data_IF_102676092252
#
_entry.id   IF_102676092252
#
_cell.length_a   1.000
_cell.length_b   1.000
_cell.length_c   1.000
_cell.angle_alpha   90.00
_cell.angle_beta   90.00
_cell.angle_gamma   90.00
#
_symmetry.space_group_name_H-M   'P 1'
#
loop_
_entity.id
_entity.type
_entity.pdbx_description
1 polymer ?
#
# COMPACT_ATOMS: atom_id res chain seq x y z
N UNK A 1 19.19 -51.46 -30.97
CA UNK A 1 19.67 -50.37 -30.40
C UNK A 1 18.60 -48.70 -30.46
N UNK A 2 18.04 -48.61 -30.25
CA UNK A 2 17.37 -47.12 -30.35
C UNK A 2 17.94 -45.80 -30.15
N UNK A 3 19.21 -44.98 -31.00
CA UNK A 3 19.14 -43.68 -29.88
C UNK A 3 18.16 -43.12 -29.94
N UNK A 4 17.50 -42.39 -28.93
CA UNK A 4 16.89 -41.14 -28.67
C UNK A 4 18.02 -40.38 -28.88
N UNK A 5 17.59 -39.29 -29.64
CA UNK A 5 18.30 -38.11 -30.07
C UNK A 5 17.75 -37.05 -29.62
N UNK A 6 16.88 -36.94 -28.14
CA UNK A 6 16.19 -35.81 -28.25
C UNK A 6 17.03 -34.23 -28.69
N UNK A 7 16.12 -33.57 -29.43
CA UNK A 7 16.66 -32.36 -29.25
C UNK A 7 17.09 -31.06 -28.32
N UNK A 8 18.13 -30.79 -28.24
CA UNK A 8 18.43 -29.73 -26.98
C UNK A 8 17.57 -28.67 -26.99
N UNK A 9 16.63 -28.30 -26.25
CA UNK A 9 16.16 -27.36 -26.12
C UNK A 9 16.49 -25.89 -25.64
N UNK A 10 16.66 -24.90 -26.59
CA UNK A 10 17.51 -23.73 -26.78
C UNK A 10 16.36 -22.91 -26.42
N UNK A 11 15.26 -23.00 -26.05
CA UNK A 11 14.43 -21.62 -24.99
C UNK A 11 15.22 -21.26 -23.87
N UNK A 12 16.04 -19.61 -23.59
CA UNK A 12 15.87 -19.13 -22.50
C UNK A 12 14.73 -19.42 -21.71
N UNK A 13 15.01 -19.69 -19.92
CA UNK A 13 13.95 -19.81 -19.68
C UNK A 13 13.61 -18.50 -19.32
N UNK A 14 11.74 -18.35 -19.55
CA UNK A 14 11.28 -16.93 -18.90
C UNK A 14 11.52 -16.60 -17.84
N UNK A 15 11.89 -15.42 -17.22
CA UNK A 15 12.53 -15.33 -15.79
C UNK A 15 11.31 -15.89 -14.82
N UNK A 16 11.25 -16.33 -14.20
CA UNK A 16 9.64 -16.77 -12.97
C UNK A 16 8.97 -15.36 -12.89
N UNK A 17 7.48 -15.80 -12.76
CA UNK A 17 6.63 -14.36 -12.46
C UNK A 17 7.07 -14.39 -10.66
N UNK A 18 8.34 -14.00 -10.27
CA UNK A 18 8.29 -13.73 -8.57
C UNK A 18 7.85 -12.27 -8.57
N UNK A 19 7.45 -11.73 -7.64
CA UNK A 19 7.39 -10.44 -7.16
C UNK A 19 8.51 -10.25 -6.53
N UNK A 20 9.78 -10.23 -7.03
CA UNK A 20 11.29 -9.77 -6.27
C UNK A 20 11.54 -9.08 -7.04
N UNK A 21 11.59 -7.52 -6.42
CA UNK A 21 12.30 -6.70 -7.54
C UNK A 21 13.99 -6.67 -6.53
N UNK A 22 14.98 -6.40 -7.35
CA UNK A 22 16.04 -5.88 -6.96
C UNK A 22 16.51 -4.69 -7.35
N UNK A 23 17.23 -4.25 -6.40
CA UNK A 23 17.36 -2.39 -6.32
C UNK A 23 18.86 -2.43 -6.13
N UNK A 24 19.99 -1.82 -6.98
CA UNK A 24 21.26 -2.20 -6.74
C UNK A 24 21.81 -0.72 -6.00
N UNK A 25 22.13 -0.94 -4.78
CA UNK A 25 22.59 0.25 -3.82
C UNK A 25 23.81 1.14 -4.64
N UNK A 26 24.10 2.18 -4.03
CA UNK A 26 25.29 2.82 -4.48
C UNK A 26 26.28 1.84 -4.04
N UNK A 27 26.29 1.49 -2.85
CA UNK A 27 27.61 0.45 -1.90
C UNK A 27 27.55 -0.83 -2.61
N UNK A 28 27.25 -0.98 -4.04
CA UNK A 28 27.10 -2.09 -4.76
C UNK A 28 26.75 -3.58 -4.55
N UNK A 29 25.57 -3.41 -3.66
CA UNK A 29 25.00 -4.10 -3.31
C UNK A 29 23.84 -4.14 -3.43
N UNK A 30 22.93 -5.55 -4.35
CA UNK A 30 21.86 -6.09 -4.56
C UNK A 30 20.51 -5.83 -3.17
N UNK A 31 19.67 -5.46 -2.99
CA UNK A 31 18.76 -5.21 -2.08
C UNK A 31 17.52 -6.00 -2.67
N UNK A 32 17.24 -7.14 -1.95
CA UNK A 32 15.89 -7.42 -2.72
C UNK A 32 14.77 -7.06 -2.06
N UNK A 33 13.76 -6.21 -2.73
CA UNK A 33 12.65 -6.26 -2.33
C UNK A 33 11.57 -7.30 -2.68
N UNK A 34 10.24 -7.17 -1.90
CA UNK A 34 9.73 -8.06 -2.16
C UNK A 34 8.05 -7.02 -2.49
N UNK A 35 7.81 -6.75 -3.74
CA UNK A 35 6.65 -6.02 -3.27
C UNK A 35 5.41 -6.00 -3.07
N UNK A 36 4.58 -6.20 -2.23
CA UNK A 36 3.31 -6.48 -1.74
C UNK A 36 2.29 -6.90 -2.71
N UNK A 37 1.28 -8.13 -2.72
CA UNK A 37 0.53 -8.34 -3.69
C UNK A 37 -0.27 -7.99 -3.76
N UNK A 38 -1.38 -7.58 -5.07
CA UNK A 38 -2.54 -6.97 -4.77
C UNK A 38 -3.81 -7.53 -3.84
N UNK A 39 -3.72 -8.53 -3.14
CA UNK A 39 -4.99 -8.50 -2.55
C UNK A 39 -4.31 -8.60 -1.08
N UNK A 40 -3.02 -8.42 -0.48
CA UNK A 40 -2.86 -7.67 1.01
C UNK A 40 -3.06 -6.22 0.53
N UNK A 41 -2.58 -5.62 -0.42
CA UNK A 41 -2.87 -4.14 -0.44
C UNK A 41 -4.47 -3.94 -0.78
N UNK A 42 -5.03 -4.39 -0.76
CA UNK A 42 -6.62 -4.82 -1.21
C UNK A 42 -7.03 -4.21 0.14
N UNK A 43 -6.60 -5.35 1.18
CA UNK A 43 -7.20 -5.75 2.25
C UNK A 43 -6.90 -4.64 3.21
N UNK A 44 -5.34 -3.98 3.47
CA UNK A 44 -4.94 -2.52 3.85
C UNK A 44 -5.75 -1.35 4.33
N UNK A 45 -6.40 -1.43 2.50
CA UNK A 45 -6.84 -0.38 2.17
C UNK A 45 -8.29 -0.37 2.97
N UNK A 46 -9.09 -1.62 2.27
CA UNK A 46 -10.22 -1.99 3.21
C UNK A 46 -10.25 -1.87 4.87
N UNK A 47 -9.72 -1.84 5.55
CA UNK A 47 -9.57 -1.80 6.78
C UNK A 47 -9.20 -0.13 7.32
N UNK A 48 -8.22 0.51 6.28
CA UNK A 48 -8.14 1.56 6.45
C UNK A 48 -9.56 2.75 6.02
N UNK A 49 -10.41 2.11 4.65
CA UNK A 49 -11.62 2.49 4.03
C UNK A 49 -12.58 2.21 5.52
N UNK A 50 -12.97 1.11 6.19
CA UNK A 50 -13.33 1.12 6.81
C UNK A 50 -13.32 1.52 8.88
N UNK A 51 -12.02 2.18 9.17
CA UNK A 51 -12.14 3.17 10.21
C UNK A 51 -12.33 4.68 9.77
N UNK A 52 -11.42 4.53 8.25
CA UNK A 52 -12.01 5.60 8.02
C UNK A 52 -13.93 6.40 7.93
N UNK A 53 -14.18 5.11 7.50
CA UNK A 53 -16.13 5.49 7.59
C UNK A 53 -16.54 5.58 9.13
N UNK A 54 -16.28 4.68 9.86
CA UNK A 54 -16.19 4.81 11.52
C UNK A 54 -16.31 6.24 12.34
N UNK A 55 -14.76 6.61 11.51
CA UNK A 55 -14.41 8.18 12.02
C UNK A 55 -15.59 9.28 11.38
N UNK A 56 -15.62 9.17 10.34
CA UNK A 56 -16.50 10.18 9.59
C UNK A 56 -18.10 9.26 9.99
N UNK A 57 -18.51 8.35 9.99
CA UNK A 57 -19.41 8.33 10.94
C UNK A 57 -20.29 8.75 11.86
N UNK A 58 -19.54 8.54 12.66
CA UNK A 58 -19.53 8.84 14.23
C UNK A 58 -19.52 10.78 14.21
N UNK A 59 -18.57 11.45 13.63
CA UNK A 59 -18.43 12.67 12.96
C UNK A 59 -19.98 13.34 12.25
N UNK A 60 -20.25 12.49 11.41
CA UNK A 60 -21.70 13.05 10.81
C UNK A 60 -23.01 13.06 12.08
N UNK A 61 -22.69 12.16 12.28
CA UNK A 61 -23.96 11.84 13.63
C UNK A 61 -24.34 12.77 14.20
N UNK A 62 -22.90 13.54 15.10
CA UNK A 62 -22.57 14.28 15.65
C UNK A 62 -23.06 15.86 15.05
N UNK A 63 -22.49 15.93 13.75
CA UNK A 63 -22.93 16.96 12.98
C UNK A 63 -24.55 17.01 12.43
N UNK A 64 -24.92 16.05 12.49
CA UNK A 64 -26.67 15.78 12.10
C UNK A 64 -27.30 16.56 13.02
N UNK A 65 -27.18 17.44 14.29
CA UNK A 65 -27.76 17.92 15.68
C UNK A 65 -27.82 19.20 14.69
N UNK A 66 -26.62 19.42 14.55
CA UNK A 66 -26.71 21.30 13.82
C UNK A 66 -27.29 21.36 12.67
N UNK A 67 -27.71 20.55 11.78
CA UNK A 67 -28.50 20.92 10.74
C UNK A 67 -27.85 21.53 9.59
N UNK A 68 -28.37 22.24 8.83
CA UNK A 68 -27.68 23.11 7.72
C UNK A 68 -26.10 23.92 8.06
N UNK A 69 -25.78 23.56 8.98
CA UNK A 69 -24.48 24.13 9.81
C UNK A 69 -23.64 22.79 9.12
N UNK A 70 -24.19 22.13 9.88
CA UNK A 70 -23.63 20.64 10.36
C UNK A 70 -23.36 20.08 9.05
N UNK A 71 -24.29 19.58 7.91
CA UNK A 71 -23.82 19.23 6.60
C UNK A 71 -22.43 20.00 5.67
N UNK A 72 -22.57 21.92 6.02
CA UNK A 72 -21.52 22.55 5.14
C UNK A 72 -20.26 21.88 6.16
N UNK A 73 -20.31 21.73 7.61
CA UNK A 73 -18.88 21.52 8.44
C UNK A 73 -18.85 19.98 8.22
N UNK A 74 -19.41 19.51 8.13
CA UNK A 74 -19.37 17.45 7.37
C UNK A 74 -18.53 17.39 5.80
N UNK A 75 -18.98 18.58 5.29
CA UNK A 75 -18.62 18.26 3.58
C UNK A 75 -16.88 18.92 3.95
N UNK A 76 -16.58 19.85 4.87
CA UNK A 76 -15.17 20.42 5.01
C UNK A 76 -14.70 19.07 5.55
N UNK A 77 -15.32 18.47 6.64
CA UNK A 77 -14.20 17.61 7.46
C UNK A 77 -14.37 16.20 6.38
N UNK A 78 -15.20 15.40 5.62
CA UNK A 78 -15.45 14.70 4.61
C UNK A 78 -13.93 14.90 3.79
N UNK A 79 -13.98 15.90 2.90
CA UNK A 79 -12.91 16.31 2.44
C UNK A 79 -10.79 16.38 2.81
N UNK A 80 -11.32 17.23 4.53
CA UNK A 80 -10.00 16.42 4.97
C UNK A 80 -9.44 14.84 5.46
N UNK A 81 -10.72 14.63 6.13
CA UNK A 81 -10.40 12.92 6.59
C UNK A 81 -9.85 12.19 5.00
N UNK A 82 -11.01 12.26 4.12
CA UNK A 82 -10.45 11.86 2.90
C UNK A 82 -9.44 11.99 1.85
N UNK A 83 -8.22 13.02 2.51
CA UNK A 83 -7.35 13.41 1.55
C UNK A 83 -6.16 12.97 2.63
N UNK A 84 -6.18 13.64 4.16
CA UNK A 84 -5.15 13.74 4.90
C UNK A 84 -5.11 13.08 5.74
N UNK A 85 -5.52 12.12 5.94
CA UNK A 85 -5.47 10.36 6.33
C UNK A 85 -4.45 9.75 6.55
N UNK A 86 -4.51 9.92 4.69
CA UNK A 86 -3.47 8.55 4.36
C UNK A 86 -2.18 9.26 4.37
N UNK A 87 -1.97 10.69 4.12
CA UNK A 87 -0.95 11.51 4.06
C UNK A 87 0.00 11.64 5.69
N UNK A 88 -1.09 11.67 6.53
CA UNK A 88 -0.33 11.94 8.18
C UNK A 88 -0.07 10.86 8.38
N UNK A 89 -0.85 9.49 8.04
CA UNK A 89 -0.42 8.01 8.75
C UNK A 89 1.01 7.63 7.93
N UNK A 90 1.20 8.01 6.81
CA UNK A 90 2.43 7.43 5.81
C UNK A 90 3.46 8.22 5.67
N UNK A 91 3.33 9.61 5.91
CA UNK A 91 4.24 10.79 6.45
C UNK A 91 4.81 10.39 8.24
N UNK A 92 4.03 10.60 9.28
CA UNK A 92 4.11 10.18 10.91
C UNK A 92 4.62 8.70 10.78
N UNK A 93 4.04 8.15 10.19
CA UNK A 93 4.27 6.48 10.43
C UNK A 93 5.30 5.64 9.60
N UNK A 94 6.51 6.19 9.00
CA UNK A 94 7.36 5.60 8.30
C UNK A 94 7.04 4.76 7.06
N UNK A 95 5.40 5.84 6.73
CA UNK A 95 5.01 4.69 5.49
C UNK A 95 3.99 3.65 5.73
N UNK A 96 3.42 3.57 6.75
CA UNK A 96 2.84 2.74 7.12
C UNK A 96 1.04 3.22 7.97
N UNK A 97 -0.05 3.25 7.33
CA UNK A 97 -1.30 3.32 7.65
C UNK A 97 -1.67 2.59 8.75
N UNK A 98 -2.74 2.61 9.35
CA UNK A 98 -3.36 1.76 10.29
C UNK A 98 -3.48 -0.17 9.93
N UNK A 99 -4.37 0.03 8.51
CA UNK A 99 -4.21 -0.94 7.66
C UNK A 99 -3.03 -1.76 7.12
N UNK A 100 -2.08 -0.84 6.80
CA UNK A 100 -0.74 -1.73 6.23
C UNK A 100 -0.18 -2.12 7.70
N UNK A 101 -0.01 -1.27 8.66
CA UNK A 101 0.23 -2.41 9.59
C UNK A 101 0.21 -3.14 9.90
N UNK A 102 -1.30 -3.37 10.17
CA UNK A 102 -2.04 -4.93 10.68
C UNK A 102 -1.71 -6.11 9.30
N UNK A 103 -1.58 -5.94 8.24
CA UNK A 103 -0.91 -6.80 6.92
C UNK A 103 0.30 -6.43 6.77
N UNK A 104 1.15 -6.18 7.83
CA UNK A 104 2.68 -5.98 7.91
C UNK A 104 3.32 -5.48 7.02
N UNK A 105 2.79 -4.32 5.90
CA UNK A 105 2.84 -3.74 4.57
C UNK A 105 3.73 -2.64 5.87
N UNK A 106 4.58 -1.84 4.48
CA UNK A 106 5.24 -0.54 3.90
C UNK A 106 5.37 0.15 2.93
N UNK A 107 4.96 1.17 3.15
CA UNK A 107 5.66 1.84 1.66
C UNK A 107 7.05 2.29 2.13
N UNK A 108 7.72 2.36 1.11
CA UNK A 108 9.16 2.63 1.02
C UNK A 108 9.84 3.93 -0.23
N UNK A 109 10.69 4.18 -0.49
CA UNK A 109 11.11 5.16 -1.58
C UNK A 109 11.61 3.73 -2.28
N UNK A 110 11.57 4.33 -3.85
CA UNK A 110 12.16 3.56 -5.27
C UNK A 110 13.48 3.21 -4.69
N UNK A 111 14.64 3.47 -3.79
CA UNK A 111 15.46 3.16 -3.24
C UNK A 111 15.71 2.05 -2.39
N UNK A 112 14.30 1.98 -1.86
CA UNK A 112 14.41 0.98 -0.67
C UNK A 112 14.46 1.87 1.01
N UNK A 113 14.48 3.31 0.41
CA UNK A 113 14.97 4.22 1.92
C UNK A 113 13.31 4.44 2.55
N UNK A 114 13.38 4.30 4.06
CA UNK A 114 12.31 4.34 4.49
C UNK A 114 11.88 5.89 4.41
N UNK A 115 10.18 6.01 4.21
CA UNK A 115 9.98 7.39 3.68
C UNK A 115 10.11 8.58 4.92
N UNK A 116 10.64 9.71 4.33
CA UNK A 116 11.10 10.49 5.91
C UNK A 116 10.60 11.98 5.05
N UNK A 117 11.39 13.43 5.80
CA UNK A 117 10.90 14.76 5.35
C UNK A 117 12.06 14.71 4.59
#
# INVERSE_FOLDING_TARGET
MLETTAPTRKAALSPPLDTRYQIETPEGIDLPLRPAGLMVRALAFAIDLGLRGLILGLLFIVLAFLGKLGAGLGSILLFVVSWWYMVLFEVLNQGRSPGKQWMGLRVVQDDGTPIGW
#
